data_IF_563609714609
#
_entry.id   IF_563609714609
#
_cell.length_a   1.000
_cell.length_b   1.000
_cell.length_c   1.000
_cell.angle_alpha   90.00
_cell.angle_beta   90.00
_cell.angle_gamma   90.00
#
_symmetry.space_group_name_H-M   'P 1'
#
loop_
_entity.id
_entity.type
_entity.pdbx_description
1 polymer ?
#
# COMPACT_ATOMS: atom_id res chain seq x y z
N UNK A 1 -55.81 35.01 -17.48
CA UNK A 1 -54.90 34.88 -16.28
C UNK A 1 -54.51 33.21 -15.98
N UNK A 2 -53.19 32.86 -16.12
CA UNK A 2 -52.23 32.33 -15.33
C UNK A 2 -52.94 31.53 -14.32
N UNK A 3 -52.05 30.48 -14.29
CA UNK A 3 -51.12 29.94 -13.97
C UNK A 3 -50.26 28.12 -14.31
N UNK A 4 -49.52 27.79 -15.04
CA UNK A 4 -48.83 26.70 -15.24
C UNK A 4 -48.25 26.52 -14.05
N UNK A 5 -48.46 25.32 -13.47
CA UNK A 5 -47.72 24.70 -12.36
C UNK A 5 -46.85 23.87 -12.96
N UNK A 6 -45.37 23.82 -13.32
CA UNK A 6 -44.70 23.17 -13.37
C UNK A 6 -43.89 22.46 -12.45
N UNK A 7 -44.23 21.62 -11.65
CA UNK A 7 -43.32 20.64 -10.57
C UNK A 7 -42.07 20.14 -11.21
N UNK A 8 -40.94 21.03 -11.14
CA UNK A 8 -39.64 19.91 -11.63
C UNK A 8 -39.73 18.71 -10.76
N UNK A 9 -39.34 17.91 -10.90
CA UNK A 9 -38.95 16.70 -9.88
C UNK A 9 -37.52 16.38 -10.76
N UNK A 10 -37.07 16.96 -9.34
CA UNK A 10 -34.98 16.45 -9.63
C UNK A 10 -34.98 15.16 -9.59
N UNK A 11 -34.83 14.35 -10.68
CA UNK A 11 -34.57 13.07 -10.95
C UNK A 11 -32.88 12.99 -10.33
N UNK A 12 -32.56 13.11 -9.57
CA UNK A 12 -31.03 12.63 -8.99
C UNK A 12 -30.68 11.21 -9.03
N UNK A 13 -30.44 10.99 -10.22
CA UNK A 13 -30.19 9.06 -9.84
C UNK A 13 -28.52 9.13 -9.79
N UNK A 14 -28.39 8.80 -8.01
CA UNK A 14 -27.56 8.15 -7.47
C UNK A 14 -27.74 6.31 -7.94
N UNK A 15 -27.28 6.24 -9.40
CA UNK A 15 -26.87 4.77 -9.75
C UNK A 15 -26.58 3.96 -8.52
N UNK A 16 -26.88 3.80 -7.28
CA UNK A 16 -26.67 2.32 -6.33
C UNK A 16 -27.35 1.20 -7.42
N UNK A 17 -25.71 0.55 -7.33
CA UNK A 17 -26.51 -1.17 -8.11
C UNK A 17 -26.33 -1.26 -6.64
N UNK A 18 -27.57 -1.79 -6.25
CA UNK A 18 -28.13 -2.56 -5.22
C UNK A 18 -27.95 -3.96 -5.42
N UNK A 19 -27.40 -5.09 -6.14
CA UNK A 19 -27.56 -6.47 -5.93
C UNK A 19 -28.11 -7.21 -5.13
N UNK A 20 -29.30 -7.08 -4.90
CA UNK A 20 -30.28 -7.95 -4.34
C UNK A 20 -29.80 -9.67 -4.43
N UNK A 21 -29.28 -10.42 -3.43
CA UNK A 21 -29.21 -11.43 -3.31
C UNK A 21 -29.27 -12.10 -1.24
N UNK A 22 -30.68 -12.92 -1.37
CA UNK A 22 -30.81 -12.94 -0.47
C UNK A 22 -30.72 -13.59 1.38
N UNK A 23 -31.31 -12.68 1.93
CA UNK A 23 -31.39 -13.12 3.34
C UNK A 23 -30.47 -14.31 3.73
N UNK A 24 -29.20 -13.97 4.69
CA UNK A 24 -28.46 -14.39 6.20
C UNK A 24 -27.19 -13.56 6.69
N UNK A 25 -27.30 -12.59 7.32
CA UNK A 25 -26.71 -11.91 8.12
C UNK A 25 -25.63 -11.45 7.55
N UNK A 26 -24.93 -10.99 6.41
CA UNK A 26 -24.05 -10.15 5.90
C UNK A 26 -23.74 -8.70 5.99
N UNK A 27 -22.98 -8.10 6.78
CA UNK A 27 -23.08 -6.44 6.49
C UNK A 27 -22.79 -5.96 4.83
N UNK A 28 -23.86 -5.39 4.44
CA UNK A 28 -23.67 -4.69 3.20
C UNK A 28 -22.68 -3.61 2.59
N UNK A 29 -22.09 -4.27 2.38
CA UNK A 29 -20.80 -3.40 1.93
C UNK A 29 -21.23 -2.80 0.50
N UNK A 30 -21.98 -1.78 0.72
CA UNK A 30 -22.18 -0.68 -0.35
C UNK A 30 -20.97 -0.14 -0.65
N UNK A 31 -20.29 -0.56 -1.79
CA UNK A 31 -19.11 0.18 -2.49
C UNK A 31 -19.62 1.66 -3.34
N UNK A 32 -19.86 2.67 -2.26
CA UNK A 32 -19.84 3.87 -2.59
C UNK A 32 -18.78 4.11 -2.88
N UNK A 33 -18.48 5.07 -4.39
CA UNK A 33 -17.39 5.41 -4.36
C UNK A 33 -16.03 6.38 -3.16
N UNK A 34 -15.61 5.64 -2.52
CA UNK A 34 -15.00 6.13 -1.93
C UNK A 34 -13.98 7.55 -1.80
N UNK A 35 -15.14 8.68 -1.30
CA UNK A 35 -14.49 10.07 -1.99
C UNK A 35 -13.28 10.26 -0.75
N UNK A 36 -12.57 11.14 -0.95
CA UNK A 36 -11.65 11.70 -0.43
C UNK A 36 -11.10 13.04 0.01
N UNK A 37 -11.22 13.98 0.71
CA UNK A 37 -10.62 15.70 0.79
C UNK A 37 -8.83 14.80 0.63
N UNK A 38 -8.03 15.67 -0.54
CA UNK A 38 -6.88 15.53 -0.11
C UNK A 38 -6.26 17.34 0.36
N UNK A 39 -5.06 17.08 1.28
CA UNK A 39 -4.50 18.52 1.70
C UNK A 39 -3.41 18.56 2.41
N UNK A 40 -2.72 19.34 2.10
CA UNK A 40 -1.34 19.42 3.08
C UNK A 40 -1.58 19.94 4.34
N UNK A 41 -0.61 19.62 5.15
CA UNK A 41 -0.36 19.62 6.33
C UNK A 41 -0.36 21.36 7.29
N UNK A 42 0.37 22.36 6.12
CA UNK A 42 1.05 23.61 6.31
C UNK A 42 2.30 23.61 7.15
N UNK A 43 2.62 22.49 7.20
CA UNK A 43 4.30 22.63 8.12
C UNK A 43 5.30 23.03 7.68
N UNK A 44 5.46 22.69 6.02
CA UNK A 44 6.50 22.99 4.84
C UNK A 44 6.40 23.94 4.60
N UNK A 45 7.18 25.07 4.21
CA UNK A 45 7.27 26.65 3.44
C UNK A 45 7.71 26.28 2.03
N UNK A 46 7.94 25.09 1.52
CA UNK A 46 8.49 24.76 0.27
C UNK A 46 8.74 23.37 -0.17
N UNK A 47 8.57 23.33 -1.37
CA UNK A 47 8.15 21.59 -2.07
C UNK A 47 9.44 21.09 -1.61
N UNK A 48 9.08 19.51 -1.94
CA UNK A 48 7.66 18.96 -1.58
C UNK A 48 6.36 19.13 0.08
N UNK A 49 5.59 19.56 -0.54
CA UNK A 49 5.05 19.44 0.52
C UNK A 49 4.45 18.47 1.29
N UNK A 50 3.88 18.06 2.56
CA UNK A 50 3.62 16.77 3.37
C UNK A 50 1.84 17.02 3.07
N UNK A 51 1.20 15.65 2.91
CA UNK A 51 0.27 15.29 1.86
C UNK A 51 -0.40 14.09 3.07
N UNK A 52 -2.00 14.69 2.86
CA UNK A 52 -2.72 13.71 3.49
C UNK A 52 -4.21 13.52 2.73
N UNK A 53 -4.82 12.16 3.15
CA UNK A 53 -6.15 11.72 2.26
C UNK A 53 -6.90 11.96 3.85
N UNK A 54 -8.45 12.44 3.85
CA UNK A 54 -9.34 11.81 4.61
C UNK A 54 -10.79 11.69 4.44
N UNK A 55 -11.22 10.45 4.54
CA UNK A 55 -12.61 10.13 3.87
C UNK A 55 -14.07 11.17 3.95
N UNK A 56 -14.27 11.80 2.56
CA UNK A 56 -15.25 12.68 2.37
C UNK A 56 -16.00 12.83 3.62
N UNK A 57 -16.85 11.38 3.83
CA UNK A 57 -18.07 10.79 4.68
C UNK A 57 -17.76 11.21 6.16
N UNK A 58 -16.43 11.33 6.67
CA UNK A 58 -16.13 11.48 7.99
C UNK A 58 -14.66 11.99 8.14
N UNK A 59 -14.73 13.04 7.56
CA UNK A 59 -13.15 14.01 7.54
C UNK A 59 -12.46 14.01 8.85
N UNK A 60 -11.40 13.81 8.76
CA UNK A 60 -10.21 14.14 10.71
C UNK A 60 -8.87 14.62 10.02
N UNK A 61 -8.64 15.50 10.66
CA UNK A 61 -7.23 15.35 10.47
C UNK A 61 -6.21 14.73 11.30
N UNK A 62 -6.75 13.26 10.94
CA UNK A 62 -5.71 12.23 11.36
C UNK A 62 -4.32 12.30 10.79
N UNK A 63 -2.86 12.17 11.27
CA UNK A 63 -1.80 12.29 11.14
C UNK A 63 -1.22 10.92 10.59
N UNK A 64 -1.98 9.97 10.50
CA UNK A 64 -1.82 8.43 11.00
C UNK A 64 -0.80 8.18 9.59
N UNK A 65 0.36 7.32 9.57
CA UNK A 65 1.46 6.43 8.47
C UNK A 65 -0.09 6.23 7.36
N UNK A 66 -0.96 5.91 7.52
CA UNK A 66 -2.08 5.23 6.68
C UNK A 66 -2.44 5.90 5.71
N UNK A 67 -2.80 7.65 6.37
CA UNK A 67 -3.44 8.33 5.06
C UNK A 67 -1.65 8.99 4.75
N UNK A 68 -1.32 9.10 5.02
CA UNK A 68 0.09 9.96 4.40
C UNK A 68 -0.28 9.40 2.85
N UNK A 69 -0.21 10.24 2.09
CA UNK A 69 0.32 10.35 0.57
C UNK A 69 0.87 11.30 -0.24
N UNK A 70 1.53 11.16 -1.32
CA UNK A 70 2.44 11.77 -2.41
C UNK A 70 1.74 12.98 -3.60
N UNK A 71 2.93 13.83 -3.37
CA UNK A 71 1.82 13.93 -5.10
C UNK A 71 2.45 13.10 -6.26
N UNK A 72 1.69 13.02 -7.09
CA UNK A 72 1.83 11.87 -8.20
C UNK A 72 2.03 12.86 -9.62
N UNK A 73 2.17 14.34 -9.44
CA UNK A 73 2.46 14.78 -10.43
C UNK A 73 3.05 16.29 -10.34
N UNK A 74 4.37 16.84 -10.61
CA UNK A 74 4.81 16.95 -10.51
C UNK A 74 4.34 18.56 -10.52
N UNK A 75 4.03 18.68 -12.18
CA UNK A 75 3.97 20.05 -12.68
C UNK A 75 2.16 20.36 -11.93
N UNK A 76 1.72 19.95 -11.62
CA UNK A 76 0.20 20.01 -11.24
C UNK A 76 0.29 20.56 -9.95
N UNK A 77 -0.90 21.38 -8.92
CA UNK A 77 -0.72 21.79 -8.07
C UNK A 77 -1.25 21.58 -6.80
N UNK A 78 -0.17 21.71 -6.19
CA UNK A 78 -0.66 20.67 -4.42
C UNK A 78 -1.60 21.23 -3.63
N UNK A 79 -2.27 19.98 -2.94
CA UNK A 79 -3.47 20.60 -2.58
C UNK A 79 -3.85 21.83 -1.32
N UNK A 80 -4.69 22.34 -1.25
CA UNK A 80 -5.11 23.09 -0.22
C UNK A 80 -4.50 23.03 1.22
N UNK A 81 -4.01 23.50 2.42
CA UNK A 81 -4.01 23.48 3.83
C UNK A 81 -4.74 23.28 4.46
N UNK A 82 -4.55 22.23 5.16
CA UNK A 82 -5.63 21.83 6.87
C UNK A 82 -4.85 22.11 7.95
N UNK A 83 -5.05 23.73 8.08
CA UNK A 83 -4.26 24.31 9.46
C UNK A 83 -4.34 23.36 10.65
N UNK A 84 -3.43 23.36 11.34
CA UNK A 84 -3.48 22.54 12.51
C UNK A 84 -4.35 23.57 13.76
N UNK A 85 -4.57 24.29 13.64
CA UNK A 85 -5.44 25.52 14.43
C UNK A 85 -7.08 24.91 14.32
N UNK A 86 -7.01 23.96 13.28
CA UNK A 86 -8.55 23.47 13.17
C UNK A 86 -8.80 22.20 13.28
N UNK A 87 -8.87 21.87 14.68
CA UNK A 87 -9.26 20.23 15.05
C UNK A 87 -9.93 19.59 13.86
N UNK A 88 -11.46 19.99 13.83
CA UNK A 88 -12.28 19.57 13.08
C UNK A 88 -12.18 19.99 11.76
N UNK A 89 -12.98 19.77 11.24
CA UNK A 89 -13.29 19.79 9.32
C UNK A 89 -14.70 20.49 9.62
N UNK A 90 -15.10 21.05 10.21
CA UNK A 90 -16.39 21.59 10.35
C UNK A 90 -16.08 23.12 11.29
N UNK A 91 -14.90 23.25 11.79
CA UNK A 91 -13.75 24.03 11.97
C UNK A 91 -13.48 25.24 11.38
N UNK A 92 -13.35 24.82 10.45
CA UNK A 92 -12.57 25.46 9.14
C UNK A 92 -13.54 26.09 8.22
N UNK A 93 -13.23 27.54 8.49
CA UNK A 93 -13.92 28.86 8.20
C UNK A 93 -13.46 29.01 6.49
N UNK A 94 -15.44 28.63 5.66
CA UNK A 94 -15.54 29.22 3.94
C UNK A 94 -14.61 30.49 3.67
N UNK A 95 -13.83 30.47 2.50
CA UNK A 95 -13.91 28.91 1.60
C UNK A 95 -12.88 27.83 1.85
N UNK A 96 -12.10 28.44 2.99
CA UNK A 96 -10.99 27.39 2.87
C UNK A 96 -10.97 26.05 3.57
N UNK A 97 -12.79 25.44 4.00
CA UNK A 97 -12.80 23.98 3.53
C UNK A 97 -13.52 23.60 2.46
N UNK A 98 -13.59 24.38 1.42
CA UNK A 98 -13.37 23.94 -0.07
C UNK A 98 -11.78 23.12 -0.27
N UNK A 99 -11.69 21.48 0.22
CA UNK A 99 -10.16 21.09 -0.30
C UNK A 99 -10.62 20.41 -1.56
N UNK A 100 -9.53 20.00 -2.26
CA UNK A 100 -9.67 19.22 -2.97
C UNK A 100 -9.90 17.85 -2.80
N UNK A 101 -11.08 17.14 -4.12
CA UNK A 101 -12.05 16.03 -3.56
C UNK A 101 -11.08 14.82 -4.86
N UNK A 102 -11.00 13.64 -4.18
CA UNK A 102 -10.44 12.39 -5.08
C UNK A 102 -11.26 11.49 -4.57
N UNK A 103 -11.38 10.58 -5.95
CA UNK A 103 -11.43 9.12 -5.67
C UNK A 103 -10.62 7.80 -5.68
N UNK A 104 -10.48 7.57 -4.06
CA UNK A 104 -9.76 6.47 -4.21
C UNK A 104 -10.02 5.23 -5.44
N UNK A 105 -9.16 4.47 -6.24
CA UNK A 105 -8.81 3.78 -6.79
C UNK A 105 -7.74 2.57 -6.71
N UNK A 106 -7.60 1.41 -6.93
CA UNK A 106 -6.09 0.17 -6.55
C UNK A 106 -5.45 0.92 -8.01
N UNK A 107 -4.52 0.90 -7.52
CA UNK A 107 -3.25 1.05 -8.55
C UNK A 107 -3.04 -0.30 -9.27
N UNK A 108 -2.75 0.27 -10.58
CA UNK A 108 -2.00 -0.54 -11.22
C UNK A 108 -0.92 0.07 -12.62
N UNK A 109 -0.27 -1.19 -13.27
CA UNK A 109 0.50 -0.14 -14.39
C UNK A 109 0.22 1.14 -15.35
N UNK A 110 -1.38 0.14 -15.98
CA UNK A 110 -1.66 0.89 -16.82
C UNK A 110 -2.40 2.32 -15.73
N UNK A 111 -3.31 2.42 -15.04
CA UNK A 111 -3.69 3.51 -14.87
C UNK A 111 -2.35 4.46 -14.08
N UNK A 112 -1.62 4.33 -13.58
CA UNK A 112 -0.47 4.89 -13.11
C UNK A 112 0.02 5.64 -14.04
N UNK A 113 0.36 4.74 -15.03
CA UNK A 113 0.91 6.00 -16.69
C UNK A 113 -0.21 6.65 -17.26
N UNK A 114 -1.27 6.71 -17.02
CA UNK A 114 -2.16 6.99 -17.44
C UNK A 114 -2.50 8.38 -16.56
N UNK A 115 -2.42 8.29 -15.52
CA UNK A 115 -2.36 9.77 -14.75
C UNK A 115 -1.20 10.02 -14.33
N UNK A 116 -0.19 9.21 -14.53
CA UNK A 116 1.19 10.40 -15.09
C UNK A 116 2.27 10.10 -16.44
N UNK A 117 1.62 10.87 -17.46
CA UNK A 117 2.05 11.09 -18.73
C UNK A 117 2.91 10.80 -18.85
N UNK A 118 3.97 11.86 -18.05
CA UNK A 118 5.21 12.05 -18.30
C UNK A 118 6.21 10.84 -17.01
N UNK A 119 5.55 9.96 -17.06
CA UNK A 119 6.65 8.76 -16.25
C UNK A 119 7.35 8.19 -16.87
N UNK A 120 8.51 7.64 -16.66
CA UNK A 120 9.67 7.26 -16.65
C UNK A 120 9.89 5.92 -17.72
N UNK A 121 10.01 6.73 -18.79
CA UNK A 121 9.71 5.81 -20.31
C UNK A 121 10.79 4.80 -20.17
N UNK A 122 11.66 4.47 -20.16
CA UNK A 122 12.58 2.96 -20.28
C UNK A 122 12.06 2.58 -18.66
N UNK A 123 11.43 3.02 -18.30
CA UNK A 123 10.39 1.76 -17.06
C UNK A 123 9.57 0.88 -17.80
N UNK A 124 9.31 -0.71 -18.03
CA UNK A 124 8.37 -1.52 -18.49
C UNK A 124 7.65 -1.22 -17.04
N UNK A 125 7.41 -1.65 -15.87
CA UNK A 125 6.52 -1.43 -15.56
C UNK A 125 7.02 -0.28 -14.10
N UNK A 126 5.66 0.42 -13.69
CA UNK A 126 5.72 1.38 -13.07
C UNK A 126 5.18 0.85 -11.66
N UNK A 127 3.97 0.40 -11.87
CA UNK A 127 3.55 -0.16 -10.70
C UNK A 127 4.38 -0.84 -9.59
N UNK A 128 5.24 -2.16 -10.53
CA UNK A 128 6.32 -2.79 -9.96
C UNK A 128 7.33 -1.21 -9.23
N UNK A 129 8.26 -0.78 -9.85
CA UNK A 129 8.94 0.68 -9.33
C UNK A 129 8.70 1.28 -8.42
N UNK A 130 7.10 1.86 -8.52
CA UNK A 130 6.66 2.34 -6.92
C UNK A 130 6.00 1.83 -6.03
N UNK A 131 6.00 0.83 -6.03
CA UNK A 131 5.69 -0.64 -5.02
C UNK A 131 7.11 -0.72 -4.33
N UNK A 132 8.41 -0.79 -5.10
CA UNK A 132 9.76 -0.82 -4.59
C UNK A 132 9.87 0.47 -3.58
N UNK A 133 9.85 1.58 -4.66
CA UNK A 133 10.05 2.71 -3.43
C UNK A 133 9.51 2.87 -2.24
N UNK A 134 8.06 2.53 -2.14
CA UNK A 134 6.64 2.53 -1.28
C UNK A 134 7.35 1.56 0.29
N UNK A 135 7.76 0.89 -0.65
CA UNK A 135 8.55 -0.71 0.17
C UNK A 135 9.49 -0.53 1.13
N UNK A 136 10.40 0.45 0.39
CA UNK A 136 11.78 0.70 1.22
C UNK A 136 11.85 2.19 1.92
N UNK A 137 10.44 3.14 1.27
CA UNK A 137 10.47 4.47 1.76
C UNK A 137 9.62 4.71 2.89
N UNK A 138 9.01 6.16 3.07
CA UNK A 138 8.59 6.48 4.26
C UNK A 138 6.89 6.27 3.95
N UNK A 139 5.76 5.98 4.60
CA UNK A 139 6.17 5.83 6.20
C UNK A 139 6.96 4.03 6.34
N UNK A 140 6.47 3.28 5.60
CA UNK A 140 6.87 1.83 5.69
C UNK A 140 7.90 1.47 6.18
N UNK A 141 9.32 1.82 5.92
CA UNK A 141 10.40 1.31 6.18
C UNK A 141 11.16 2.64 6.92
N UNK A 142 10.60 3.57 7.58
CA UNK A 142 11.31 4.78 8.28
C UNK A 142 12.52 4.66 9.09
N UNK A 143 12.23 3.10 10.18
CA UNK A 143 12.78 2.48 10.77
C UNK A 143 14.17 2.43 9.96
N UNK A 144 14.27 1.95 9.00
CA UNK A 144 15.82 1.31 8.14
C UNK A 144 16.03 3.00 7.89
N UNK A 145 15.42 4.02 7.01
CA UNK A 145 15.88 4.70 6.59
C UNK A 145 16.37 5.95 7.78
N UNK A 146 15.80 5.70 9.25
CA UNK A 146 16.29 5.95 10.33
C UNK A 146 17.83 5.59 11.06
N UNK A 147 17.95 4.49 10.99
CA UNK A 147 19.14 3.65 11.44
C UNK A 147 20.20 3.87 10.31
N UNK A 148 19.78 3.52 8.97
CA UNK A 148 20.73 3.45 8.20
C UNK A 148 21.28 4.44 7.28
N UNK A 149 20.46 5.70 7.14
CA UNK A 149 20.50 6.34 6.56
C UNK A 149 20.95 8.00 7.44
N UNK A 150 20.25 7.93 8.83
CA UNK A 150 20.74 8.73 9.84
C UNK A 150 19.40 9.94 9.52
N UNK A 151 18.00 9.47 8.47
CA UNK A 151 17.36 10.35 8.46
C UNK A 151 16.06 10.56 9.42
N UNK A 152 15.82 11.50 10.00
CA UNK A 152 14.11 11.89 10.85
C UNK A 152 13.17 11.52 9.61
N UNK A 153 11.88 11.56 10.13
CA UNK A 153 10.69 11.23 9.70
C UNK A 153 10.75 12.46 7.98
N UNK A 154 10.55 13.65 8.49
CA UNK A 154 10.51 14.58 7.47
C UNK A 154 11.23 14.37 6.07
N UNK A 155 12.92 14.37 6.82
CA UNK A 155 13.76 13.58 5.52
C UNK A 155 13.54 12.72 4.84
N UNK A 156 12.85 11.46 5.80
CA UNK A 156 12.99 10.47 5.11
C UNK A 156 11.55 10.69 3.79
N UNK A 157 10.54 10.88 4.11
CA UNK A 157 9.33 11.54 3.51
C UNK A 157 9.56 12.22 2.34
N UNK A 158 10.44 13.41 2.64
CA UNK A 158 11.10 14.30 1.73
C UNK A 158 11.69 13.56 0.21
N UNK A 159 12.94 12.53 0.75
CA UNK A 159 13.05 11.67 -0.22
C UNK A 159 12.57 11.12 -1.03
N UNK A 160 11.75 10.11 0.01
CA UNK A 160 10.76 9.60 -0.91
C UNK A 160 9.58 10.31 -2.18
N UNK A 161 9.34 11.47 -1.69
CA UNK A 161 8.47 11.80 -2.53
C UNK A 161 9.26 12.33 -3.61
N UNK A 162 10.64 12.94 -3.56
CA UNK A 162 11.74 12.81 -4.83
C UNK A 162 11.95 11.68 -5.52
N UNK A 163 12.31 10.35 -5.05
CA UNK A 163 11.78 9.14 -6.02
C UNK A 163 10.41 8.69 -6.71
N UNK A 164 9.50 9.13 -5.73
CA UNK A 164 8.28 9.01 -6.80
C UNK A 164 8.27 9.86 -7.68
N UNK A 165 8.45 10.96 -8.01
CA UNK A 165 9.04 12.03 -9.15
C UNK A 165 10.01 11.63 -10.05
N UNK A 166 10.79 11.16 -9.84
CA UNK A 166 12.01 10.10 -10.65
C UNK A 166 11.36 9.06 -11.79
N UNK A 167 10.68 8.73 -10.97
CA UNK A 167 9.05 7.57 -12.18
C UNK A 167 8.16 8.29 -12.16
N UNK A 168 7.54 8.90 -11.83
CA UNK A 168 6.12 9.88 -12.16
C UNK A 168 6.40 10.77 -13.44
N UNK A 169 7.38 11.69 -13.26
CA UNK A 169 7.64 12.92 -13.87
C UNK A 169 8.63 12.83 -14.86
N UNK A 170 9.34 11.96 -14.83
CA UNK A 170 10.64 11.54 -15.68
C UNK A 170 11.97 12.78 -14.53
N UNK A 171 12.02 13.08 -13.76
CA UNK A 171 13.36 13.78 -13.06
C UNK A 171 14.33 13.43 -13.11
N UNK A 172 15.76 13.68 -13.41
CA UNK A 172 16.54 13.81 -13.16
C UNK A 172 17.24 13.63 -12.34
N UNK A 173 18.30 12.67 -11.80
CA UNK A 173 18.93 12.75 -10.42
C UNK A 173 19.72 14.12 -10.29
N UNK A 174 20.13 14.67 -11.30
CA UNK A 174 20.66 15.84 -11.19
C UNK A 174 19.51 16.82 -10.77
N UNK A 175 18.99 17.09 -11.40
CA UNK A 175 17.33 17.83 -11.16
C UNK A 175 16.64 17.77 -9.35
N UNK A 176 16.88 16.30 -8.87
CA UNK A 176 16.54 15.97 -7.60
C UNK A 176 17.52 16.61 -6.71
N UNK A 177 18.90 16.55 -7.22
CA UNK A 177 20.08 16.08 -5.92
C UNK A 177 20.63 17.73 -5.99
N UNK A 178 20.26 18.62 -7.35
CA UNK A 178 22.04 19.52 -7.60
C UNK A 178 21.17 20.70 -7.95
N UNK A 179 20.09 20.44 -8.84
CA UNK A 179 19.93 21.77 -9.47
C UNK A 179 18.40 22.01 -9.67
N UNK A 180 17.04 21.51 -8.86
CA UNK A 180 16.27 21.29 -8.60
C UNK A 180 16.11 22.14 -7.17
N UNK A 181 16.83 22.87 -6.62
CA UNK A 181 16.84 23.98 -5.84
C UNK A 181 16.00 22.81 -4.01
N UNK A 182 16.45 21.39 -4.18
CA UNK A 182 15.40 20.87 -2.45
C UNK A 182 16.89 20.77 -1.75
N UNK A 183 17.81 21.30 -1.68
CA UNK A 183 19.01 21.82 -0.81
C UNK A 183 18.86 20.04 -0.07
N UNK A 184 19.40 19.15 -0.70
CA UNK A 184 19.58 17.60 0.06
C UNK A 184 21.20 17.65 0.54
N UNK A 185 20.73 17.01 2.01
CA UNK A 185 22.30 16.50 2.30
C UNK A 185 22.79 15.54 1.79
N UNK A 186 23.75 15.03 2.18
CA UNK A 186 24.49 13.90 1.70
C UNK A 186 24.03 12.69 1.57
N UNK A 187 23.46 12.66 3.38
CA UNK A 187 22.66 11.48 3.13
C UNK A 187 20.84 11.31 3.04
N UNK A 188 20.34 12.07 3.01
CA UNK A 188 19.47 12.46 1.91
C UNK A 188 19.32 11.76 0.55
N UNK A 189 20.99 12.39 0.01
CA UNK A 189 21.38 11.90 -1.45
C UNK A 189 21.50 11.02 -1.67
N UNK A 190 22.44 10.15 -1.03
CA UNK A 190 22.48 8.62 -0.53
C UNK A 190 21.01 7.85 -0.24
N UNK A 191 20.00 7.84 0.37
CA UNK A 191 19.14 7.61 0.24
C UNK A 191 17.91 7.67 -0.78
N UNK A 192 18.32 9.00 -1.90
CA UNK A 192 17.56 8.87 -2.71
C UNK A 192 18.14 8.03 -3.54
N UNK A 193 19.48 8.32 -3.71
CA UNK A 193 19.77 6.80 -4.70
C UNK A 193 19.79 5.65 -4.28
N UNK A 194 19.49 5.10 -3.20
CA UNK A 194 18.87 3.96 -2.57
C UNK A 194 17.41 3.25 -2.85
N UNK A 195 16.77 4.60 -3.05
CA UNK A 195 15.22 4.33 -2.86
C UNK A 195 14.82 4.28 -4.73
N UNK A 196 15.40 5.23 -5.70
CA UNK A 196 15.50 4.96 -6.84
C UNK A 196 16.46 3.57 -7.43
N UNK A 197 17.25 2.91 -7.02
CA UNK A 197 18.18 2.24 -7.45
C UNK A 197 16.77 0.89 -6.81
N UNK A 198 16.12 0.93 -5.63
CA UNK A 198 15.24 -0.31 -5.55
C UNK A 198 13.74 -0.05 -6.66
N UNK A 199 14.12 1.04 -7.11
CA UNK A 199 12.63 0.56 -8.21
C UNK A 199 13.24 0.64 -9.63
N UNK A 200 14.55 0.87 -9.97
CA UNK A 200 15.15 0.44 -11.31
C UNK A 200 14.86 -1.38 -11.42
N UNK A 201 15.80 -1.60 -9.91
CA UNK A 201 15.99 -3.52 -9.67
C UNK A 201 15.17 -4.23 -10.52
N UNK A 202 15.09 -5.20 -11.43
CA UNK A 202 14.38 -5.93 -12.11
C UNK A 202 14.09 -6.95 -11.00
N UNK A 203 15.23 -7.46 -10.10
CA UNK A 203 14.84 -8.32 -9.06
C UNK A 203 14.04 -8.35 -7.71
N UNK A 204 13.75 -7.03 -7.70
CA UNK A 204 12.42 -6.72 -6.76
C UNK A 204 11.34 -6.70 -7.23
N UNK A 205 10.95 -6.41 -8.40
CA UNK A 205 9.80 -6.31 -9.47
C UNK A 205 8.94 -7.83 -9.57
N UNK A 206 9.75 -9.12 -9.25
CA UNK A 206 8.89 -10.01 -9.19
C UNK A 206 8.85 -10.20 -7.59
N UNK A 207 9.64 -9.95 -6.32
CA UNK A 207 9.23 -10.40 -5.05
C UNK A 207 7.94 -9.25 -5.04
N UNK A 208 8.03 -8.04 -5.50
CA UNK A 208 6.96 -6.77 -4.93
C UNK A 208 5.63 -7.41 -6.03
N UNK A 209 5.63 -7.82 -6.55
CA UNK A 209 4.75 -8.43 -7.72
C UNK A 209 2.81 -8.87 -6.55
N UNK A 210 3.01 -9.00 -5.01
CA UNK A 210 2.24 -9.50 -4.71
C UNK A 210 1.22 -8.50 -3.97
N UNK A 211 1.88 -6.89 -4.10
CA UNK A 211 1.27 -5.85 -3.57
C UNK A 211 1.26 -4.28 -4.32
N UNK A 212 0.32 -3.84 -4.59
CA UNK A 212 -0.37 -2.94 -5.37
C UNK A 212 0.05 -1.21 -4.60
N UNK A 213 -0.19 -0.09 -4.91
CA UNK A 213 -0.73 1.21 -4.09
C UNK A 213 -1.57 1.80 -4.11
N UNK A 214 -2.73 2.16 -3.76
CA UNK A 214 -3.80 3.23 -4.02
C UNK A 214 -3.41 4.42 -4.93
N UNK A 215 -4.18 4.98 -5.72
CA UNK A 215 -4.06 5.97 -6.74
C UNK A 215 -5.21 6.82 -5.70
N UNK A 216 -5.19 8.06 -6.02
CA UNK A 216 -6.07 9.12 -5.53
C UNK A 216 -6.33 10.09 -6.44
N UNK A 217 -7.39 9.78 -7.45
CA UNK A 217 -7.59 10.36 -9.06
C UNK A 217 -8.45 11.89 -8.23
N UNK A 218 -7.71 12.93 -8.48
CA UNK A 218 -8.91 14.31 -8.53
C UNK A 218 -9.54 14.04 -9.37
N UNK A 219 -10.97 14.66 -8.78
CA UNK A 219 -12.26 14.97 -9.00
C UNK A 219 -12.54 16.14 -9.15
N UNK A 220 -12.60 16.93 -8.38
CA UNK A 220 -13.04 18.85 -8.21
C UNK A 220 -12.27 19.19 -6.65
N UNK A 221 -12.80 20.52 -6.67
CA UNK A 221 -12.79 21.37 -5.71
C UNK A 221 -10.85 21.99 -5.72
N UNK A 222 -11.39 22.76 -4.56
CA UNK A 222 -9.86 23.22 -4.19
C UNK A 222 -10.07 24.68 -3.78
N UNK A 223 -10.01 25.55 -2.96
CA UNK A 223 -10.12 26.67 -2.98
C UNK A 223 -9.21 27.49 -4.13
N UNK A 224 -7.57 26.82 -3.40
CA UNK A 224 -7.02 27.92 -4.35
C UNK A 224 -6.20 28.16 -5.58
N UNK A 225 -6.90 26.51 -6.23
CA UNK A 225 -6.71 26.68 -7.70
C UNK A 225 -7.95 26.20 -8.51
N UNK A 226 -9.00 25.72 -7.52
CA UNK A 226 -10.47 25.02 -8.33
C UNK A 226 -10.10 24.02 -9.46
N UNK A 227 -9.54 23.73 -10.19
CA UNK A 227 -8.46 22.68 -10.87
C UNK A 227 -6.80 22.66 -10.83
N UNK A 228 -6.98 21.27 -11.45
CA UNK A 228 -5.64 21.01 -12.09
C UNK A 228 -5.05 20.71 -11.06
N UNK A 229 -5.03 20.45 -10.04
CA UNK A 229 -4.51 19.48 -8.70
C UNK A 229 -4.06 18.42 -9.19
N UNK A 230 -2.60 17.85 -8.45
CA UNK A 230 -2.02 16.58 -8.93
C UNK A 230 -3.20 15.07 -8.65
N UNK A 231 -2.84 14.55 -9.25
CA UNK A 231 -3.53 13.19 -8.73
C UNK A 231 -2.22 12.67 -7.62
N UNK A 232 -2.37 11.65 -6.26
CA UNK A 232 -1.85 11.47 -5.31
C UNK A 232 -2.19 10.37 -5.46
N UNK A 233 -0.69 9.67 -4.35
CA UNK A 233 -0.23 8.53 -4.63
C UNK A 233 0.04 7.99 -3.32
N UNK A 234 -0.67 6.61 -2.88
CA UNK A 234 -0.91 6.36 -1.50
C UNK A 234 0.32 5.73 -1.03
N UNK A 235 0.75 5.99 -0.35
CA UNK A 235 1.99 5.26 0.75
C UNK A 235 1.97 3.88 1.00
N UNK A 236 0.33 3.27 1.38
CA UNK A 236 0.71 1.89 2.28
C UNK A 236 0.71 0.88 1.11
N UNK A 237 0.96 -0.26 1.43
CA UNK A 237 1.09 -1.75 0.45
C UNK A 237 -0.23 -2.58 0.63
N UNK A 238 -0.73 -2.20 -0.34
CA UNK A 238 -1.90 -3.21 -0.46
C UNK A 238 -1.76 -4.76 -1.32
N UNK A 239 -2.04 -5.55 -0.84
CA UNK A 239 -2.04 -6.58 -1.02
C UNK A 239 -3.58 -7.29 -2.54
N UNK A 240 -2.49 -7.57 -3.00
CA UNK A 240 -3.40 -8.07 -4.64
C UNK A 240 -4.37 -9.11 -4.47
N UNK A 241 -4.16 -9.62 -3.64
CA UNK A 241 -5.13 -11.17 -3.59
C UNK A 241 -4.79 -11.26 -1.12
N UNK A 242 -6.28 -11.66 -1.12
CA UNK A 242 -6.14 -11.33 0.49
C UNK A 242 -5.60 -12.23 0.79
N UNK A 243 -4.23 -12.74 1.71
CA UNK A 243 -3.86 -13.31 2.41
C UNK A 243 -4.68 -14.90 2.93
N UNK A 244 -4.39 -15.93 2.43
CA UNK A 244 -5.19 -17.30 3.00
C UNK A 244 -4.71 -17.53 4.00
N UNK A 245 -5.90 -17.14 5.20
CA UNK A 245 -5.28 -17.51 6.66
C UNK A 245 -4.36 -19.25 6.50
N UNK A 246 -3.11 -19.06 6.72
CA UNK A 246 -2.08 -20.10 7.10
C UNK A 246 -2.97 -20.78 8.15
N UNK A 247 -3.82 -21.67 7.74
CA UNK A 247 -4.82 -22.78 9.00
C UNK A 247 -3.33 -23.49 9.77
N UNK A 248 -3.02 -22.82 10.79
CA UNK A 248 -1.74 -23.42 11.60
C UNK A 248 -2.44 -24.69 12.27
N UNK A 249 -1.21 -25.72 11.25
CA UNK A 249 -1.26 -27.21 11.46
C UNK A 249 -1.17 -27.32 13.62
N UNK A 250 -2.56 -27.47 13.63
CA UNK A 250 -2.74 -28.36 15.38
C UNK A 250 -1.94 -29.81 14.94
N UNK A 251 -0.29 -29.25 15.67
CA UNK A 251 0.30 -30.39 16.26
C UNK A 251 -0.70 -31.19 17.58
N UNK A 252 -1.35 -31.93 17.20
CA UNK A 252 -1.81 -32.94 18.56
C UNK A 252 -1.01 -33.21 19.47
N UNK A 253 -0.38 -33.06 20.19
CA UNK A 253 0.87 -34.00 20.84
C UNK A 253 -0.38 -35.37 21.77
N UNK A 254 0.15 -36.53 21.33
CA UNK A 254 -0.87 -37.67 21.72
C UNK A 254 0.16 -37.88 23.50
N UNK A 255 -1.33 -37.79 23.81
CA UNK A 255 -0.57 -38.02 25.10
C UNK A 255 -1.71 -39.02 26.71
N UNK A 256 -1.94 -40.03 26.16
CA UNK A 256 -2.49 -41.05 27.71
C UNK A 256 -3.73 -40.63 28.45
N UNK A 257 -4.59 -41.10 27.87
CA UNK A 257 -5.46 -42.49 29.08
C UNK A 257 -6.69 -41.68 29.76
N UNK A 258 -8.06 -42.27 29.33
CA UNK A 258 -8.98 -42.86 30.43
C UNK A 258 -9.75 -43.92 29.49
N UNK A 259 -10.08 -45.00 30.13
CA UNK A 259 -10.54 -46.20 29.77
C UNK A 259 -12.77 -45.59 29.95
N UNK A 260 -12.75 -46.51 28.82
CA UNK A 260 -14.50 -47.03 29.15
C UNK A 260 -15.21 -46.53 27.94
N UNK A 261 -16.26 -48.08 28.18
CA UNK A 261 -17.71 -48.42 27.48
C UNK A 261 -17.96 -48.65 26.04
N UNK A 262 -18.04 -50.12 25.98
CA UNK A 262 -18.85 -51.04 24.90
C UNK A 262 -19.67 -50.42 24.10
N UNK A 263 -19.63 -51.25 22.80
CA UNK A 263 -21.12 -50.66 21.96
C UNK A 263 -20.50 -50.98 20.58
N UNK A 264 -21.48 -52.22 20.43
CA UNK A 264 -21.87 -51.82 18.87
C UNK A 264 -21.43 -52.63 17.59
N UNK A 265 -21.22 -53.75 17.24
CA UNK A 265 -21.62 -54.78 16.03
C UNK A 265 -21.74 -54.16 14.75
N UNK A 266 -21.00 -54.47 14.22
CA UNK A 266 -21.14 -54.56 12.76
C UNK A 266 -20.55 -54.29 11.19
N UNK A 267 -19.84 -54.95 10.50
CA UNK A 267 -19.87 -56.30 10.48
C UNK A 267 -20.10 -56.23 8.65
N UNK A 268 -18.96 -56.14 7.65
CA UNK A 268 -18.94 -56.54 6.14
C UNK A 268 -17.38 -56.56 6.40
N UNK A 269 -17.22 -58.63 6.12
CA UNK A 269 -15.79 -59.01 5.29
C UNK A 269 -15.62 -58.27 3.78
N UNK A 270 -14.54 -58.31 3.24
CA UNK A 270 -14.07 -58.90 2.54
C UNK A 270 -12.49 -59.19 2.32
N UNK A 271 -12.36 -60.56 2.32
CA UNK A 271 -11.05 -61.13 2.31
C UNK A 271 -10.66 -61.04 1.02
N UNK A 272 -9.21 -60.67 0.83
CA UNK A 272 -8.40 -61.96 0.25
C UNK A 272 -6.84 -61.93 0.33
N UNK A 273 -6.25 -62.52 1.07
CA UNK A 273 -4.98 -62.77 1.01
C UNK A 273 -4.11 -63.39 -0.52
N UNK A 274 -2.77 -63.00 -0.37
CA UNK A 274 -1.82 -63.78 -0.08
C UNK A 274 -0.44 -64.26 -0.92
N UNK A 275 0.49 -63.87 -1.42
CA UNK A 275 1.36 -63.87 -2.43
C UNK A 275 2.91 -63.18 -2.24
N UNK A 276 3.54 -64.14 -1.07
CA UNK A 276 5.02 -63.71 -1.59
C UNK A 276 5.78 -63.94 -2.41
N UNK A 277 6.99 -63.09 -1.86
CA UNK A 277 8.00 -63.53 -2.46
C UNK A 277 9.18 -62.10 -2.52
N UNK A 278 10.33 -61.99 -2.08
CA UNK A 278 11.31 -62.53 -1.64
C UNK A 278 12.75 -61.76 -0.82
N UNK A 279 13.35 -62.20 -0.01
CA UNK A 279 14.84 -62.11 0.19
C UNK A 279 15.72 -61.16 -0.33
N UNK A 280 17.20 -61.06 0.40
CA UNK A 280 18.53 -60.69 0.67
C UNK A 280 18.38 -58.51 1.22
N UNK A 281 18.77 -58.12 2.07
CA UNK A 281 19.74 -58.92 3.11
C UNK A 281 20.71 -57.71 3.42
N UNK A 282 20.71 -57.47 5.28
CA UNK A 282 21.86 -57.13 5.97
C UNK A 282 22.86 -56.56 5.43
N UNK A 283 23.94 -55.71 5.98
CA UNK A 283 24.19 -55.07 6.84
C UNK A 283 24.14 -53.75 7.52
N UNK A 284 24.03 -52.96 8.19
CA UNK A 284 25.05 -52.79 9.65
C UNK A 284 26.31 -51.46 9.41
N UNK A 285 26.68 -50.79 10.26
CA UNK A 285 26.25 -50.15 10.93
C UNK A 285 27.20 -48.74 11.33
N UNK A 286 26.66 -47.71 12.18
CA UNK A 286 26.77 -47.54 13.31
C UNK A 286 28.49 -47.27 13.78
N UNK A 287 28.18 -45.83 14.15
CA UNK A 287 29.60 -45.13 15.26
C UNK A 287 30.56 -44.16 14.21
N UNK A 288 30.55 -43.24 14.94
CA UNK A 288 30.53 -42.57 16.36
C UNK A 288 32.02 -41.60 16.15
N UNK A 289 31.90 -40.55 16.84
CA UNK A 289 32.83 -39.39 17.97
C UNK A 289 33.72 -39.13 17.15
N UNK A 290 33.79 -37.83 17.13
CA UNK A 290 34.45 -36.86 18.20
C UNK A 290 35.86 -36.61 18.34
N UNK A 291 36.73 -35.23 17.84
CA UNK A 291 37.84 -35.03 18.74
C UNK A 291 38.94 -33.63 17.71
N UNK A 292 38.33 -32.35 18.00
CA UNK A 292 39.29 -31.55 18.69
C UNK A 292 40.64 -31.02 17.88
N UNK A 293 40.34 -29.72 17.43
CA UNK A 293 41.56 -28.40 17.54
C UNK A 293 42.61 -28.36 17.12
N UNK A 294 42.85 -27.56 16.03
CA UNK A 294 44.01 -26.47 15.87
C UNK A 294 45.47 -26.37 16.19
N UNK A 295 46.66 -25.57 16.14
CA UNK A 295 46.30 -24.74 15.27
C UNK A 295 48.08 -25.18 14.62
N UNK A 296 48.60 -23.81 14.04
CA UNK A 296 49.82 -23.20 13.40
C UNK A 296 49.86 -23.08 11.71
N UNK A 297 49.81 -22.02 11.15
CA UNK A 297 51.03 -20.84 10.93
C UNK A 297 51.53 -21.35 9.59
N UNK A 298 51.30 -20.99 8.45
CA UNK A 298 51.95 -19.95 8.02
C UNK A 298 51.51 -18.32 7.31
#
# INVERSE_FOLDING_TARGET
>A
MKTKSFRKVLTTSATCIVLATSFAGGTLRVWAEQLYYGWNDGTRQSSPYFLYVSPKNAPKRELKDEYVVYCFNKKLYWPDQWESIYSNFNDIRSPYNDLPVYEKKLGYDGIFKQYAPDYKKDISDIASALVAVLSNGYPTNKSQLSTSYHLNNDSSRKVTQLAIWYFSDSLTKEYLKDTGGYNLNDMEKKALDFLISKGEDSKLKSEQSNYSLDIYVYQSGGHDHMKDYQNLLGSTLIPKEPLKPQLGGFSGHNGNGLSGLEGGSSGSQETNEDGKKGLIGFHGGLSGSEGKRDPFQD
#
